data_IF_102104567915
#
_entry.id   IF_102104567915
#
_cell.length_a   1.000
_cell.length_b   1.000
_cell.length_c   1.000
_cell.angle_alpha   90.00
_cell.angle_beta   90.00
_cell.angle_gamma   90.00
#
_symmetry.space_group_name_H-M   'P 1'
#
loop_
_entity.id
_entity.type
_entity.pdbx_description
1 polymer ?
#
# COMPACT_ATOMS: atom_id res chain seq x y z
N UNK A 1 11.82 -7.29 15.71
CA UNK A 1 10.70 -6.99 14.71
C UNK A 1 10.60 -5.93 13.66
N UNK A 2 11.80 -5.44 13.17
CA UNK A 2 11.25 -3.92 12.10
C UNK A 2 9.83 -3.82 12.00
N UNK A 3 9.18 -2.48 12.28
CA UNK A 3 8.21 -1.69 11.74
C UNK A 3 8.77 -1.22 10.68
N UNK A 4 8.75 -1.79 9.34
CA UNK A 4 9.53 -0.28 8.40
C UNK A 4 8.31 1.19 9.05
N UNK A 5 8.55 2.36 8.96
CA UNK A 5 7.92 3.30 9.31
C UNK A 5 7.81 3.52 7.97
N UNK A 6 6.64 3.41 7.03
CA UNK A 6 6.39 3.45 5.33
C UNK A 6 6.11 5.54 5.24
N UNK A 7 5.36 5.67 6.22
CA UNK A 7 5.36 7.35 6.24
C UNK A 7 6.41 8.24 6.05
N UNK A 8 5.60 8.39 4.88
CA UNK A 8 7.03 9.56 3.41
C UNK A 8 7.74 8.50 2.59
N UNK A 9 7.65 7.37 2.67
CA UNK A 9 8.27 6.12 2.10
C UNK A 9 7.58 5.35 0.86
N UNK A 10 6.25 5.93 0.66
CA UNK A 10 5.37 5.50 -0.14
C UNK A 10 6.01 6.46 -1.56
N UNK A 11 6.28 6.04 -3.18
CA UNK A 11 6.24 6.74 -3.91
C UNK A 11 5.18 6.29 -4.99
N UNK A 12 4.16 7.12 -5.18
CA UNK A 12 2.97 6.71 -5.92
C UNK A 12 3.22 6.73 -7.43
N UNK A 13 2.16 5.97 -7.72
CA UNK A 13 2.00 5.83 -9.06
C UNK A 13 0.57 6.63 -9.72
N UNK A 14 0.92 7.28 -10.46
CA UNK A 14 -0.55 8.16 -11.12
C UNK A 14 -1.95 7.74 -11.41
N UNK A 15 -1.83 5.94 -11.40
CA UNK A 15 -3.19 5.66 -11.26
C UNK A 15 -3.24 5.10 -10.16
N UNK A 16 -2.81 5.20 -9.03
CA UNK A 16 -3.13 5.23 -8.10
C UNK A 16 -3.49 6.27 -7.20
N UNK A 17 -3.10 7.38 -7.53
CA UNK A 17 -3.86 8.85 -7.20
C UNK A 17 -5.51 8.96 -7.48
N UNK A 18 -5.09 8.86 -8.98
CA UNK A 18 -6.63 8.44 -9.58
C UNK A 18 -7.78 7.49 -8.77
N UNK A 19 -7.41 6.12 -8.33
CA UNK A 19 -7.70 5.42 -7.63
C UNK A 19 -8.55 5.79 -5.98
N UNK A 20 -7.26 6.27 -5.67
CA UNK A 20 -7.39 7.10 -4.16
C UNK A 20 -8.47 8.13 -4.20
N UNK A 21 -8.70 8.89 -5.54
CA UNK A 21 -9.32 10.15 -5.36
C UNK A 21 -10.31 9.60 -5.56
N UNK A 22 -10.79 8.40 -6.38
CA UNK A 22 -12.30 7.57 -7.01
C UNK A 22 -12.61 7.14 -5.82
N UNK A 23 -12.58 7.03 -4.60
CA UNK A 23 -12.63 6.32 -2.98
C UNK A 23 -13.03 8.06 -2.01
N UNK A 24 -12.82 9.13 -2.51
CA UNK A 24 -13.08 10.34 -2.01
C UNK A 24 -11.68 10.32 -0.85
N UNK A 25 -10.93 9.95 -0.75
CA UNK A 25 -9.53 9.99 -0.27
C UNK A 25 -8.47 10.41 -0.91
N UNK A 26 -7.74 10.91 0.49
CA UNK A 26 -6.18 11.66 0.17
C UNK A 26 -4.88 10.44 0.10
N UNK A 27 -3.86 10.88 -0.46
CA UNK A 27 -2.40 10.04 -0.34
C UNK A 27 -2.11 10.32 1.24
N UNK A 28 -2.30 11.19 1.61
CA UNK A 28 -1.88 11.44 2.96
C UNK A 28 -2.43 10.79 3.95
N UNK A 29 -4.06 10.55 3.61
CA UNK A 29 -5.00 9.83 4.52
C UNK A 29 -4.58 8.39 3.99
N UNK A 30 -4.32 7.45 3.07
CA UNK A 30 -4.03 6.40 2.91
C UNK A 30 -2.15 6.13 3.23
N UNK A 31 -1.55 7.12 3.38
CA UNK A 31 -0.08 6.79 4.04
C UNK A 31 -0.46 6.88 5.55
N UNK A 32 -1.53 7.44 6.47
CA UNK A 32 -2.04 7.35 7.78
C UNK A 32 -2.57 6.13 7.98
N UNK A 33 -2.66 5.32 6.94
CA UNK A 33 -3.70 3.86 7.51
C UNK A 33 -2.02 3.00 7.86
N UNK A 34 -1.09 3.65 7.39
CA UNK A 34 0.06 2.82 7.99
C UNK A 34 0.56 2.61 9.46
N UNK A 35 0.59 3.31 10.24
CA UNK A 35 0.16 3.01 11.57
C UNK A 35 -0.79 2.59 11.96
N UNK A 36 -2.04 2.15 11.01
CA UNK A 36 -2.86 1.50 11.46
C UNK A 36 -3.39 0.57 11.14
N UNK A 37 -2.16 -0.71 10.80
CA UNK A 37 -2.19 -1.75 9.67
C UNK A 37 -2.84 -2.66 10.95
N UNK A 38 -3.73 -3.64 10.34
CA UNK A 38 -4.19 -5.06 11.08
C UNK A 38 -2.87 -6.41 10.22
N UNK A 39 -2.51 -5.91 10.05
CA UNK A 39 -1.99 -7.21 8.94
C UNK A 39 -0.70 -6.37 8.05
N UNK A 40 0.19 -7.17 7.99
CA UNK A 40 1.84 -6.63 7.18
C UNK A 40 2.28 -8.16 7.50
N UNK A 41 2.88 -8.42 6.11
CA UNK A 41 3.00 -9.43 5.41
C UNK A 41 3.98 -9.64 3.74
N UNK A 42 5.63 -10.30 4.12
CA UNK A 42 6.12 -10.48 3.16
C UNK A 42 5.50 -11.32 2.32
N UNK A 43 5.12 -11.24 0.96
CA UNK A 43 4.72 -12.41 -0.30
C UNK A 43 6.08 -13.38 -0.52
N UNK A 44 5.90 -14.79 -0.98
CA UNK A 44 6.40 -14.80 -1.85
C UNK A 44 7.45 -13.82 -3.22
N UNK A 45 6.99 -13.26 -3.71
CA UNK A 45 7.26 -12.54 -4.71
C UNK A 45 8.33 -11.33 -4.57
N UNK A 46 8.43 -11.66 -2.96
CA UNK A 46 9.27 -10.17 -2.56
C UNK A 46 8.53 -9.31 -2.46
N UNK A 47 7.23 -8.93 -2.48
CA UNK A 47 6.44 -7.80 -2.67
C UNK A 47 6.01 -7.91 -0.89
N UNK A 48 5.84 -6.79 -0.38
CA UNK A 48 4.68 -6.73 1.14
C UNK A 48 3.60 -6.01 0.92
N UNK A 49 2.46 -6.99 1.51
CA UNK A 49 1.41 -6.35 1.48
C UNK A 49 0.78 -6.15 3.11
N UNK A 50 -0.20 -5.06 3.26
CA UNK A 50 -0.94 -4.82 4.11
C UNK A 50 -2.07 -4.72 4.36
N UNK A 51 -2.38 -4.88 5.43
CA UNK A 51 -4.48 -4.24 5.30
C UNK A 51 -4.55 -3.54 6.61
N UNK A 52 -4.71 -2.56 5.80
CA UNK A 52 -5.18 -1.51 7.35
C UNK A 52 -6.61 -0.51 7.37
N UNK A 53 -6.38 0.31 7.85
CA UNK A 53 -8.36 0.98 8.23
C UNK A 53 -7.23 3.10 7.61
N UNK A 54 -7.74 3.33 6.74
CA UNK A 54 -7.67 4.34 6.98
C UNK A 54 -8.11 5.29 8.06
N UNK A 55 -8.31 6.71 8.46
CA UNK A 55 -9.18 7.77 9.13
C UNK A 55 -10.17 7.74 8.87
N UNK A 56 -10.87 7.88 7.24
CA UNK A 56 -12.05 8.06 7.55
C UNK A 56 -12.71 6.78 7.37
N UNK A 57 -12.06 5.21 7.91
CA UNK A 57 -12.38 4.14 8.18
C UNK A 57 -12.86 2.98 7.19
N UNK A 58 -12.28 3.58 6.14
CA UNK A 58 -12.42 2.89 4.58
C UNK A 58 -11.49 1.77 5.22
N UNK A 59 -11.20 0.30 4.52
CA UNK A 59 -10.48 -0.80 4.57
C UNK A 59 -9.77 -0.91 3.35
N UNK A 60 -8.03 -1.14 3.27
CA UNK A 60 -7.33 -0.88 2.55
C UNK A 60 -6.54 -1.98 2.13
N UNK A 61 -6.32 -2.65 1.05
CA UNK A 61 -5.16 -3.45 0.61
C UNK A 61 -3.78 -2.21 0.18
N UNK A 62 -2.74 -2.32 0.95
CA UNK A 62 -1.49 -1.84 0.15
C UNK A 62 -0.67 -3.07 -0.29
N UNK A 63 -0.03 -2.86 -1.44
CA UNK A 63 0.98 -3.77 -2.07
C UNK A 63 2.09 -3.17 -2.09
N UNK A 64 3.54 -3.07 -1.90
CA UNK A 64 4.65 -2.63 -2.00
C UNK A 64 6.15 -3.50 -2.50
N UNK A 65 6.65 -2.99 -3.01
CA UNK A 65 7.90 -3.24 -3.03
C UNK A 65 9.25 -2.86 -3.08
N UNK A 66 10.33 -2.83 -2.17
CA UNK A 66 11.74 -2.50 -1.88
C UNK A 66 12.44 -2.24 -3.19
N UNK A 67 12.58 -1.13 -3.72
CA UNK A 67 13.82 -1.03 -4.55
C UNK A 67 13.75 -1.39 -6.02
N UNK A 68 12.56 -1.72 -6.45
CA UNK A 68 12.24 -1.98 -8.09
C UNK A 68 12.74 -1.62 -8.87
N UNK A 69 13.88 -1.32 -9.27
CA UNK A 69 14.34 -0.19 -10.76
C UNK A 69 13.78 -1.26 -11.64
N UNK A 70 13.16 -0.60 -12.49
CA UNK A 70 12.76 -0.82 -13.87
C UNK A 70 11.53 -2.75 -14.04
N UNK A 71 10.69 -2.99 -13.01
CA UNK A 71 10.18 -4.02 -13.19
C UNK A 71 8.78 -3.52 -12.96
N UNK A 72 7.86 -4.01 -14.35
CA UNK A 72 6.36 -3.52 -14.14
C UNK A 72 5.99 -3.97 -12.81
N UNK A 73 4.67 -3.15 -12.27
CA UNK A 73 4.15 -3.42 -11.43
C UNK A 73 2.76 -4.38 -12.09
N UNK A 74 2.68 -5.44 -11.55
CA UNK A 74 1.65 -6.12 -11.85
C UNK A 74 -0.12 -5.29 -11.60
N UNK A 75 -1.06 -5.38 -12.42
CA UNK A 75 -2.45 -4.80 -12.05
C UNK A 75 -3.53 -5.84 -11.17
N UNK A 76 -3.06 -6.42 -11.16
CA UNK A 76 -3.48 -8.03 -10.43
C UNK A 76 -2.71 -8.84 -9.54
N UNK A 77 -2.99 -8.79 -8.35
CA UNK A 77 -2.25 -9.42 -7.10
C UNK A 77 -2.73 -10.47 -6.62
N UNK A 78 -3.78 -11.51 -7.01
CA UNK A 78 -4.52 -12.51 -6.54
C UNK A 78 -5.62 -12.44 -5.96
N UNK A 79 -6.22 -13.20 -5.22
CA UNK A 79 -6.93 -13.67 -4.10
C UNK A 79 -6.71 -12.83 -2.62
N UNK A 80 -7.30 -11.93 -1.99
CA UNK A 80 -6.74 -11.04 -0.67
C UNK A 80 -7.89 -11.68 -0.06
N UNK A 81 -7.49 -12.19 1.58
CA UNK A 81 -8.10 -12.98 2.47
C UNK A 81 -9.19 -11.78 3.14
N UNK A 82 -9.10 -10.66 3.36
CA UNK A 82 -10.02 -9.90 3.66
C UNK A 82 -10.65 -9.01 2.33
N UNK A 83 -12.02 -8.63 2.84
CA UNK A 83 -12.46 -7.36 2.07
C UNK A 83 -11.79 -6.54 1.99
N UNK A 84 -11.79 -5.92 1.12
CA UNK A 84 -11.54 -4.09 1.34
C UNK A 84 -12.09 -3.50 0.15
N UNK A 85 -12.21 -2.39 0.35
CA UNK A 85 -12.90 -0.71 -0.20
C UNK A 85 -12.07 -0.87 -1.71
N UNK A 86 -10.75 -1.40 -1.67
CA UNK A 86 -10.02 -1.53 -2.99
C UNK A 86 -8.55 -1.71 -2.28
N UNK A 87 -7.63 -1.49 -3.99
CA UNK A 87 -6.56 -2.27 -3.37
C UNK A 87 -4.92 -0.82 -4.16
N UNK A 88 -4.20 -0.68 -3.58
CA UNK A 88 -3.16 0.06 -3.44
C UNK A 88 -2.06 -0.70 -4.02
N UNK A 89 -1.00 -0.14 -4.78
CA UNK A 89 0.41 -0.28 -5.08
C UNK A 89 1.16 0.75 -4.90
N UNK A 90 2.60 0.98 -4.41
CA UNK A 90 3.26 1.88 -4.09
C UNK A 90 5.00 1.09 -4.33
N UNK A 91 6.07 2.71 -4.57
CA UNK A 91 7.18 1.60 -4.44
C UNK A 91 7.71 2.69 -3.12
N UNK A 92 7.92 1.53 -2.59
CA UNK A 92 8.61 1.78 -1.55
C UNK A 92 10.08 2.09 -1.20
N UNK A 93 10.25 3.60 -1.13
CA UNK A 93 11.58 4.08 -1.06
C UNK A 93 12.65 3.73 0.30
N UNK A 94 13.55 3.65 -0.16
CA UNK A 94 14.73 3.34 1.51
C UNK A 94 14.65 4.16 2.33
N UNK A 95 14.32 4.02 3.48
CA UNK A 95 14.57 4.51 5.14
C UNK A 95 16.19 4.59 4.84
N UNK A 96 16.96 5.73 4.53
CA UNK A 96 18.10 6.29 4.59
C UNK A 96 18.67 5.83 6.19
#
# INVERSE_FOLDING_TARGET
MIHPVLSGLLKWIDWNLEKIAAHALSADEVEASVDRAFLLRERRDGSFQMFAEVPSGHRIWMIWWYDREDEPIPDSFGDLEDPADFVITADGGESS
#
